data_IF_422407759404
#
_entry.id   IF_422407759404
#
_cell.length_a   1.000
_cell.length_b   1.000
_cell.length_c   1.000
_cell.angle_alpha   90.00
_cell.angle_beta   90.00
_cell.angle_gamma   90.00
#
_symmetry.space_group_name_H-M   'P 1'
#
loop_
_entity.id
_entity.type
_entity.pdbx_description
1 polymer ?
#
# COMPACT_ATOMS: atom_id res chain seq x y z
N UNK A 1 -3.17 -13.35 4.13
CA UNK A 1 -4.02 -13.84 3.50
C UNK A 1 -3.16 -14.85 2.90
N UNK A 2 -2.06 -15.50 3.19
CA UNK A 2 -1.25 -16.07 2.91
C UNK A 2 -0.39 -16.62 1.28
N UNK A 3 -1.18 -15.90 0.21
CA UNK A 3 -0.95 -15.61 -1.47
C UNK A 3 0.81 -15.90 -0.94
N UNK A 4 1.07 -16.18 -1.89
CA UNK A 4 2.18 -16.35 -2.55
C UNK A 4 2.63 -15.08 -3.45
N UNK A 5 1.95 -14.68 -4.41
CA UNK A 5 2.04 -14.22 -5.43
C UNK A 5 1.03 -12.80 -5.56
N UNK A 6 1.25 -11.36 -6.09
CA UNK A 6 0.69 -10.35 -6.66
C UNK A 6 -0.60 -10.63 -6.95
N UNK A 7 -0.56 -11.54 -8.65
CA UNK A 7 -1.71 -12.14 -8.82
C UNK A 7 -2.53 -12.78 -7.97
N UNK A 8 -2.49 -14.17 -7.36
CA UNK A 8 -3.35 -14.42 -6.26
C UNK A 8 -3.48 -13.37 -5.26
N UNK A 9 -2.81 -12.34 -4.75
CA UNK A 9 -3.52 -11.54 -3.47
C UNK A 9 -4.12 -10.57 -4.59
N UNK A 10 -4.18 -10.39 -5.94
CA UNK A 10 -5.26 -9.28 -6.63
C UNK A 10 -6.37 -10.17 -7.07
N UNK A 11 -6.39 -11.36 -6.94
CA UNK A 11 -7.69 -12.35 -7.55
C UNK A 11 -8.54 -12.45 -6.46
N UNK A 12 -7.84 -12.27 -5.02
CA UNK A 12 -8.93 -12.50 -3.94
C UNK A 12 -10.11 -11.26 -3.93
N UNK A 13 -11.26 -11.20 -3.96
CA UNK A 13 -12.48 -10.07 -4.30
C UNK A 13 -11.94 -9.28 -3.27
N UNK A 14 -11.91 -9.22 -1.57
CA UNK A 14 -11.96 -8.65 -1.03
C UNK A 14 -9.92 -7.94 -0.94
N UNK A 15 -9.31 -8.57 -1.31
CA UNK A 15 -8.12 -8.26 -1.30
C UNK A 15 -8.12 -6.67 -2.86
N UNK A 16 -8.51 -7.25 -3.50
CA UNK A 16 -8.79 -6.50 -4.82
C UNK A 16 -9.68 -5.22 -3.94
N UNK A 17 -10.83 -5.21 -3.64
CA UNK A 17 -11.72 -4.41 -3.21
C UNK A 17 -10.74 -3.13 -2.30
N UNK A 18 -9.95 -3.71 -1.25
CA UNK A 18 -9.11 -2.79 -0.44
C UNK A 18 -8.22 -2.11 -1.25
N UNK A 19 -7.36 -2.67 -2.29
CA UNK A 19 -5.97 -2.31 -2.81
C UNK A 19 -7.14 -0.86 -4.09
N UNK A 20 -8.10 -1.10 -4.29
CA UNK A 20 -8.89 -0.38 -5.60
C UNK A 20 -9.23 0.61 -4.75
N UNK A 21 -9.87 0.76 -3.44
CA UNK A 21 -10.36 1.73 -2.44
C UNK A 21 -9.36 2.64 -2.13
N UNK A 22 -8.20 1.79 -1.44
CA UNK A 22 -6.30 2.69 -1.26
C UNK A 22 -5.63 3.81 -2.68
N UNK A 23 -6.13 3.04 -3.71
CA UNK A 23 -5.61 3.69 -4.77
C UNK A 23 -6.70 4.36 -5.19
N UNK A 24 -7.88 4.65 -5.16
CA UNK A 24 -8.87 5.78 -5.15
C UNK A 24 -8.40 6.89 -4.10
N UNK A 25 -8.36 6.56 -2.82
CA UNK A 25 -8.10 7.38 -1.80
C UNK A 25 -7.12 8.26 -1.73
N UNK A 26 -5.68 7.57 -2.52
CA UNK A 26 -4.65 8.30 -2.91
C UNK A 26 -4.86 9.21 -4.37
N UNK A 27 -5.58 8.51 -5.29
CA UNK A 27 -5.96 9.18 -6.25
C UNK A 27 -6.55 10.89 -6.45
N UNK A 28 -7.75 10.93 -4.95
CA UNK A 28 -8.12 12.18 -4.27
C UNK A 28 -7.43 13.36 -4.32
N UNK A 29 -6.04 13.24 -3.97
CA UNK A 29 -5.24 13.63 -3.21
C UNK A 29 -4.18 14.14 -4.43
N UNK A 30 -4.30 13.17 -5.63
CA UNK A 30 -3.70 13.47 -7.11
C UNK A 30 -4.38 14.21 -7.77
N UNK A 31 -5.77 14.17 -7.97
CA UNK A 31 -6.70 15.05 -8.63
C UNK A 31 -7.09 16.28 -8.43
N UNK A 32 -7.11 16.70 -6.69
CA UNK A 32 -7.34 18.02 -6.05
C UNK A 32 -5.48 18.85 -5.68
N UNK A 33 -4.44 17.94 -5.62
CA UNK A 33 -3.15 18.85 -6.11
C UNK A 33 -2.59 19.10 -7.49
N UNK A 34 -3.08 18.49 -8.37
CA UNK A 34 -2.45 18.36 -9.61
C UNK A 34 -4.01 18.63 -10.87
N UNK A 35 -4.75 18.37 -10.42
CA UNK A 35 -5.69 19.04 -11.16
C UNK A 35 -5.89 17.60 -12.66
N UNK A 36 -5.56 16.24 -12.32
CA UNK A 36 -6.30 15.44 -12.99
C UNK A 36 -7.73 15.32 -13.05
N UNK A 37 -7.72 14.80 -14.70
CA UNK A 37 -9.21 14.25 -14.95
C UNK A 37 -9.82 13.19 -14.17
N UNK A 38 -10.72 13.01 -13.29
CA UNK A 38 -11.38 12.29 -12.29
C UNK A 38 -11.80 10.98 -13.33
N UNK A 39 -12.03 10.53 -14.35
CA UNK A 39 -12.57 10.07 -15.13
C UNK A 39 -11.68 8.89 -15.59
N UNK A 40 -10.01 9.81 -16.56
CA UNK A 40 -9.26 9.45 -16.71
C UNK A 40 -8.16 8.22 -15.57
N UNK A 41 -8.73 9.19 -14.45
CA UNK A 41 -7.66 8.87 -13.39
C UNK A 41 -8.36 7.46 -12.53
N UNK A 42 -9.68 7.54 -12.61
CA UNK A 42 -10.33 6.29 -12.81
C UNK A 42 -9.66 5.01 -13.40
N UNK A 43 -9.74 5.27 -14.62
CA UNK A 43 -9.61 4.51 -16.08
C UNK A 43 -8.05 3.50 -15.62
N UNK A 44 -7.23 4.86 -15.00
CA UNK A 44 -5.72 4.37 -14.92
C UNK A 44 -5.90 3.57 -13.86
N UNK A 45 -6.63 3.70 -12.67
CA UNK A 45 -6.79 2.40 -11.70
C UNK A 45 -7.10 1.37 -12.47
N UNK A 46 -8.18 1.00 -13.04
CA UNK A 46 -8.55 -0.11 -13.21
C UNK A 46 -7.46 -0.71 -14.08
N UNK A 47 -6.81 0.21 -15.44
CA UNK A 47 -5.55 -0.70 -16.01
C UNK A 47 -4.66 -1.28 -14.78
N UNK A 48 -4.21 -0.24 -13.73
CA UNK A 48 -3.14 -1.06 -12.90
C UNK A 48 -3.87 -2.35 -12.23
N UNK A 49 -4.63 -2.21 -11.80
CA UNK A 49 -5.50 -3.64 -11.43
C UNK A 49 -5.16 -4.61 -11.96
N UNK A 50 -5.50 -4.43 -13.27
CA UNK A 50 -5.40 -5.42 -14.15
C UNK A 50 -4.13 -5.44 -14.77
N UNK A 51 -2.57 -4.51 -14.75
CA UNK A 51 -1.69 -5.44 -15.13
C UNK A 51 -1.05 -5.93 -13.56
N UNK A 52 -1.91 -6.26 -12.21
CA UNK A 52 -1.31 -6.56 -10.89
C UNK A 52 -2.21 -8.65 -11.46
N UNK A 53 -3.31 -8.08 -12.14
CA UNK A 53 -3.98 -9.92 -12.50
C UNK A 53 -3.24 -10.44 -13.69
N UNK A 54 -1.85 -9.55 -14.52
CA UNK A 54 -1.61 -10.59 -15.47
C UNK A 54 -1.05 -11.74 -15.24
N UNK A 55 -1.57 -12.85 -16.06
CA UNK A 55 -0.50 -14.24 -15.58
C UNK A 55 0.73 -14.80 -16.13
N UNK A 56 1.48 -13.69 -16.71
CA UNK A 56 2.68 -13.38 -17.48
C UNK A 56 3.66 -12.81 -16.04
N UNK A 57 3.38 -12.19 -15.60
CA UNK A 57 4.01 -11.80 -14.09
C UNK A 57 3.59 -12.03 -12.88
N UNK A 58 4.57 -12.77 -12.77
CA UNK A 58 5.05 -13.92 -11.76
C UNK A 58 5.69 -12.81 -10.58
N UNK A 59 5.20 -11.79 -9.46
CA UNK A 59 5.79 -11.55 -8.49
C UNK A 59 5.11 -11.74 -7.32
N UNK A 60 6.71 -12.19 -6.61
CA UNK A 60 6.07 -12.80 -5.53
C UNK A 60 6.11 -11.56 -4.19
N UNK A 61 4.84 -11.88 -3.36
CA UNK A 61 4.60 -11.33 -2.48
C UNK A 61 5.66 -10.46 -1.49
N UNK A 62 6.55 -11.38 -0.98
CA UNK A 62 7.92 -10.92 -0.46
C UNK A 62 8.69 -10.32 -0.73
N UNK A 63 9.01 -10.23 -2.58
CA UNK A 63 9.40 -9.32 -3.35
C UNK A 63 8.86 -7.96 -3.54
N UNK A 64 7.88 -8.55 -3.36
CA UNK A 64 6.91 -6.44 -3.68
C UNK A 64 6.86 -5.73 -2.18
N UNK A 65 7.27 -6.34 -1.23
CA UNK A 65 6.73 -6.35 0.24
C UNK A 65 7.83 -5.57 0.74
N UNK A 66 9.05 -6.28 0.08
CA UNK A 66 10.47 -6.04 1.08
C UNK A 66 10.47 -4.32 0.93
N UNK A 67 11.24 -4.33 2.28
CA UNK A 67 12.24 -2.98 2.70
C UNK A 67 11.05 -2.13 3.23
N UNK A 68 10.09 -2.80 3.91
CA UNK A 68 9.13 -1.74 5.12
C UNK A 68 9.45 -0.97 5.39
N UNK A 69 10.35 -0.69 6.36
CA UNK A 69 10.78 0.49 6.83
C UNK A 69 10.90 1.73 5.77
N UNK A 70 11.02 1.54 4.74
CA UNK A 70 11.24 2.36 3.64
C UNK A 70 10.02 2.81 3.02
N UNK A 71 9.23 1.74 3.00
CA UNK A 71 7.67 2.05 2.50
C UNK A 71 7.05 2.89 2.97
N UNK A 72 7.22 2.99 4.48
CA UNK A 72 6.43 3.64 5.73
C UNK A 72 6.85 4.76 5.84
N UNK A 73 8.31 5.57 5.25
CA UNK A 73 8.55 6.85 5.23
C UNK A 73 8.11 7.61 4.86
N UNK A 74 8.19 8.90 5.12
CA UNK A 74 6.82 9.87 5.49
C UNK A 74 6.47 10.55 3.72
N UNK A 75 7.96 10.07 2.98
CA UNK A 75 7.45 10.54 1.39
C UNK A 75 7.09 9.56 0.94
N UNK A 76 7.28 8.15 0.94
CA UNK A 76 7.35 7.42 0.25
C UNK A 76 5.71 6.71 -0.09
N UNK A 77 5.27 5.36 -0.55
CA UNK A 77 3.89 5.51 -1.60
C UNK A 77 2.91 5.04 0.15
N UNK A 78 3.13 5.52 1.24
CA UNK A 78 2.28 5.02 1.98
C UNK A 78 1.76 5.93 2.91
N UNK A 79 2.57 6.79 3.44
CA UNK A 79 2.58 8.40 4.19
C UNK A 79 2.25 9.03 3.38
N UNK A 80 2.98 8.97 2.36
CA UNK A 80 2.60 10.56 2.01
C UNK A 80 1.27 10.87 1.17
N UNK A 81 1.05 9.98 0.64
CA UNK A 81 -0.37 9.68 0.44
C UNK A 81 -1.15 9.89 1.74
N UNK A 82 -1.38 9.75 2.30
CA UNK A 82 -2.53 9.52 4.03
C UNK A 82 -2.13 10.80 4.32
N UNK A 83 -0.86 11.65 4.71
CA UNK A 83 -0.68 12.80 4.60
C UNK A 83 -1.21 13.69 4.03
N UNK A 84 -1.35 13.82 2.92
CA UNK A 84 -1.93 14.40 1.60
C UNK A 84 -4.02 13.99 2.00
N UNK A 85 -4.12 12.50 2.40
CA UNK A 85 -5.63 13.10 2.77
C UNK A 85 -6.17 14.00 3.76
N UNK A 86 -5.05 13.69 4.69
CA UNK A 86 -5.23 14.37 5.94
C UNK A 86 -5.21 16.29 5.22
N UNK A 87 -4.44 16.70 4.71
CA UNK A 87 -4.15 17.89 3.73
C UNK A 87 -5.69 18.25 3.34
N UNK A 88 -6.14 17.37 2.25
CA UNK A 88 -7.28 18.05 1.97
C UNK A 88 -8.54 17.25 2.18
N UNK A 89 -8.34 16.82 3.74
CA UNK A 89 -10.14 16.05 4.04
C UNK A 89 -11.07 15.02 3.01
N UNK A 90 -10.15 13.86 3.17
CA UNK A 90 -10.30 13.11 2.27
C UNK A 90 -10.77 11.86 2.59
N UNK A 91 -11.32 10.94 2.55
CA UNK A 91 -11.28 9.49 2.81
C UNK A 91 -10.09 8.91 2.90
N UNK A 92 -9.45 7.98 3.87
CA UNK A 92 -7.98 7.52 4.26
C UNK A 92 -8.09 6.46 4.73
N UNK A 93 -9.50 5.47 5.12
CA UNK A 93 -9.56 4.04 6.07
C UNK A 93 -8.98 2.89 5.33
N UNK A 94 -8.57 2.94 4.34
CA UNK A 94 -8.13 1.87 3.15
C UNK A 94 -6.78 2.21 3.28
N UNK A 95 -5.91 3.20 3.00
CA UNK A 95 -4.42 3.47 2.95
C UNK A 95 -4.14 3.00 4.56
N UNK A 96 -4.63 4.01 5.58
CA UNK A 96 -4.58 3.21 6.92
C UNK A 96 -4.43 1.85 7.64
N UNK A 97 -5.38 0.63 6.75
CA UNK A 97 -4.84 -0.52 7.01
C UNK A 97 -4.33 -1.04 5.93
N UNK A 98 -3.68 -0.57 4.45
CA UNK A 98 -2.47 -0.57 3.93
C UNK A 98 -1.23 -0.43 4.47
N UNK A 99 -0.98 0.95 5.54
CA UNK A 99 -0.15 0.76 6.56
C UNK A 99 0.09 0.06 7.84
N UNK A 100 -1.25 -0.38 8.56
CA UNK A 100 -0.94 -1.36 9.57
C UNK A 100 -0.73 -2.86 8.74
N UNK A 101 -1.02 -3.17 7.77
CA UNK A 101 -0.43 -4.17 6.86
C UNK A 101 1.07 -3.87 6.61
N UNK A 102 1.37 -3.12 6.44
CA UNK A 102 2.79 -2.80 6.09
C UNK A 102 3.45 -2.75 7.64
N UNK A 103 2.95 -2.40 8.50
CA UNK A 103 3.41 -3.20 10.49
C UNK A 103 3.92 -4.16 10.43
N UNK A 104 2.81 -5.18 10.23
CA UNK A 104 2.60 -6.55 10.71
C UNK A 104 3.41 -7.34 9.47
N UNK A 105 4.37 -6.62 8.55
CA UNK A 105 5.05 -7.44 7.60
C UNK A 105 6.35 -7.93 8.26
N UNK A 106 6.58 -9.25 7.56
CA UNK A 106 7.33 -10.16 8.66
C UNK A 106 8.00 -11.05 7.58
N UNK A 107 9.67 -10.79 7.82
CA UNK A 107 10.34 -11.86 6.75
C UNK A 107 11.57 -11.67 7.23
N UNK A 108 12.45 -12.64 7.94
CA UNK A 108 13.41 -13.10 8.57
C UNK A 108 14.66 -12.92 7.81
N UNK A 109 14.26 -12.76 6.03
CA UNK A 109 15.09 -12.21 4.90
C UNK A 109 15.81 -11.14 4.79
N UNK A 110 14.97 -10.91 5.30
CA UNK A 110 14.55 -9.01 4.63
C UNK A 110 15.15 -8.32 6.39
N UNK A 111 16.43 -7.40 6.34
CA UNK A 111 17.12 -6.95 7.62
C UNK A 111 15.79 -5.59 7.88
N UNK A 112 15.24 -5.01 6.97
CA UNK A 112 13.94 -3.97 7.56
C UNK A 112 13.28 -4.53 8.31
N UNK A 113 12.48 -5.75 7.49
CA UNK A 113 11.41 -6.65 8.22
C UNK A 113 11.53 -6.91 9.59
N UNK A 114 13.21 -7.41 9.64
CA UNK A 114 13.63 -7.86 10.95
C UNK A 114 13.99 -6.70 12.14
N UNK A 115 14.27 -5.36 11.73
CA UNK A 115 14.25 -4.33 12.12
C UNK A 115 13.03 -3.71 12.96
N UNK A 116 12.23 -3.94 11.98
CA UNK A 116 10.64 -2.97 11.96
C UNK A 116 10.00 -3.71 13.24
N UNK A 117 10.38 -5.05 13.00
CA UNK A 117 9.18 -6.26 14.04
C UNK A 117 10.47 -6.24 15.95
N UNK A 118 11.70 -5.76 15.82
CA UNK A 118 12.05 -5.30 16.86
C UNK A 118 11.79 -4.08 17.30
N UNK A 119 12.06 -3.20 16.25
CA UNK A 119 11.45 -1.74 16.55
C UNK A 119 9.72 -1.92 17.62
N UNK A 120 8.90 -2.05 16.69
CA UNK A 120 7.37 -2.28 17.34
C UNK A 120 7.00 -3.29 18.76
N UNK A 121 8.25 -4.56 18.98
CA UNK A 121 8.21 -5.04 20.36
C UNK A 121 8.75 -4.13 21.56
N UNK A 122 10.29 -3.60 21.03
CA UNK A 122 10.70 -2.90 22.18
C UNK A 122 10.02 -1.38 22.40
N UNK A 123 9.91 -0.66 21.61
CA UNK A 123 9.00 0.51 21.74
C UNK A 123 7.74 1.05 21.55
N UNK A 124 6.97 -0.21 20.58
CA UNK A 124 5.87 -0.07 20.39
C UNK A 124 5.51 0.96 19.17
N UNK A 125 4.31 0.49 18.62
CA UNK A 125 4.10 1.51 16.89
C UNK A 125 4.05 3.20 17.18
N UNK A 126 3.67 3.57 18.49
CA UNK A 126 4.13 5.00 18.30
C UNK A 126 5.10 5.76 18.51
N UNK A 127 5.95 4.73 18.96
CA UNK A 127 7.64 5.12 18.83
C UNK A 127 8.24 5.00 17.56
N UNK A 128 8.11 3.50 17.05
CA UNK A 128 8.44 3.21 15.46
C UNK A 128 8.13 4.03 14.26
N UNK A 129 7.16 4.52 14.71
CA UNK A 129 6.65 5.53 13.36
C UNK A 129 5.85 7.12 13.86
#
# INVERSE_FOLDING_TARGET
KGHHTIREAIEDPSIHAEVKQAMQESGEVLIKRYGFDRDMHNAYIEKILGRFANPYLVDEVDRVGRQPIRKLGANDRLVKPLLGTIEYGTENKTLLKGIAAALKYTNDTDPQAVELQTSLKEVGVKKTL
#
